data_IF_867292561640
#
_entry.id   IF_867292561640
#
_cell.length_a   1.000
_cell.length_b   1.000
_cell.length_c   1.000
_cell.angle_alpha   90.00
_cell.angle_beta   90.00
_cell.angle_gamma   90.00
#
_symmetry.space_group_name_H-M   'P 1'
#
loop_
_entity.id
_entity.type
_entity.pdbx_description
1 polymer ?
#
# COMPACT_ATOMS: atom_id res chain seq x y z
N UNK A 1 6.64 15.78 -3.15
CA UNK A 1 7.13 14.62 -3.44
C UNK A 1 8.10 14.12 -2.19
N UNK A 2 7.75 13.44 -1.20
CA UNK A 2 9.14 13.14 -0.03
C UNK A 2 9.24 12.01 -0.71
N UNK A 3 10.70 11.93 -0.99
CA UNK A 3 11.30 10.78 -1.70
C UNK A 3 11.30 9.48 -0.78
N UNK A 4 10.88 8.70 -0.97
CA UNK A 4 10.72 7.19 -0.54
C UNK A 4 12.61 6.59 -0.86
N UNK A 5 12.58 5.72 0.71
CA UNK A 5 13.78 5.36 0.09
C UNK A 5 13.92 3.98 0.21
N UNK A 6 14.32 3.37 -0.97
CA UNK A 6 14.76 2.06 -1.18
C UNK A 6 15.05 0.98 -0.28
N UNK A 7 14.08 0.15 -0.15
CA UNK A 7 14.27 -0.79 1.12
C UNK A 7 14.01 -0.69 2.38
N UNK A 8 13.54 0.71 2.89
CA UNK A 8 12.48 0.69 3.59
C UNK A 8 10.76 -0.25 4.06
N UNK A 9 10.69 -0.88 5.63
CA UNK A 9 9.77 -1.46 5.40
C UNK A 9 8.48 -0.76 4.80
N UNK A 10 7.70 -1.48 4.06
CA UNK A 10 6.46 -1.11 4.32
C UNK A 10 5.37 -1.97 5.00
N UNK A 11 4.31 -1.38 5.45
CA UNK A 11 3.43 -2.08 6.81
C UNK A 11 2.15 -1.73 6.28
N UNK A 12 1.42 -2.65 6.64
CA UNK A 12 -0.24 -2.41 6.61
C UNK A 12 -0.75 -1.87 7.62
N UNK A 13 -1.23 -0.41 7.09
CA UNK A 13 -1.87 0.12 7.89
C UNK A 13 -3.12 0.31 8.42
N UNK A 14 -3.94 -0.14 7.44
CA UNK A 14 -5.17 -0.82 7.67
C UNK A 14 -6.03 -1.55 8.82
N UNK A 15 -7.19 -1.82 8.76
CA UNK A 15 -7.71 -2.63 9.67
C UNK A 15 -7.29 -4.46 9.18
N UNK A 16 -7.12 -5.14 10.06
CA UNK A 16 -6.77 -6.63 9.61
C UNK A 16 -7.86 -7.02 8.47
N UNK A 17 -7.13 -7.87 7.37
CA UNK A 17 -7.79 -8.35 6.39
C UNK A 17 -6.89 -9.19 5.46
N UNK A 18 -7.01 -9.66 4.34
CA UNK A 18 -6.85 -10.98 3.78
C UNK A 18 -6.39 -10.42 2.52
N UNK A 19 -5.29 -10.26 1.94
CA UNK A 19 -4.65 -10.47 0.53
C UNK A 19 -5.54 -10.85 -0.68
N UNK A 20 -5.75 -10.03 -1.38
CA UNK A 20 -6.82 -9.98 -2.53
C UNK A 20 -6.19 -10.76 -3.97
N UNK A 21 -5.31 -9.77 -4.08
CA UNK A 21 -4.09 -9.90 -5.14
C UNK A 21 -2.56 -9.67 -5.01
N UNK A 22 -1.59 -10.22 -5.55
CA UNK A 22 -0.23 -9.59 -5.50
C UNK A 22 0.50 -9.64 -7.00
N UNK A 23 1.15 -9.21 -7.02
CA UNK A 23 2.01 -8.87 -8.14
C UNK A 23 3.60 -8.13 -8.15
N UNK A 24 4.17 -9.17 -8.10
CA UNK A 24 5.42 -8.89 -7.91
C UNK A 24 6.18 -8.07 -9.22
N UNK A 25 5.62 -7.85 -10.80
CA UNK A 25 6.31 -6.97 -11.58
C UNK A 25 5.82 -5.68 -11.03
N UNK A 26 5.12 -5.47 -10.45
CA UNK A 26 4.69 -3.95 -10.09
C UNK A 26 5.12 -3.82 -8.87
N UNK A 27 5.04 -4.73 -7.80
CA UNK A 27 4.70 -4.57 -6.59
C UNK A 27 4.12 -4.16 -5.83
N UNK A 28 2.86 -4.67 -6.49
CA UNK A 28 1.32 -4.59 -6.44
C UNK A 28 0.94 -5.64 -5.15
N UNK A 29 0.54 -5.20 -3.47
CA UNK A 29 -0.40 -6.20 -2.50
C UNK A 29 -1.78 -5.26 -2.55
N UNK A 30 -2.61 -5.82 -2.79
CA UNK A 30 -4.03 -5.43 -2.21
C UNK A 30 -4.68 -6.25 -0.91
N UNK A 31 -4.66 -5.59 -0.36
CA UNK A 31 -5.87 -6.47 1.11
C UNK A 31 -7.20 -5.88 1.03
N UNK A 32 -8.15 -6.86 1.32
CA UNK A 32 -9.79 -6.25 1.75
C UNK A 32 -9.82 -6.28 3.27
N UNK A 33 -10.32 -5.65 3.74
CA UNK A 33 -10.13 -5.13 5.17
C UNK A 33 -12.10 -5.18 5.72
N UNK A 34 -12.24 -6.64 5.64
CA UNK A 34 -14.18 -6.58 6.05
C UNK A 34 -14.41 -5.58 7.27
N UNK A 35 -13.66 -5.20 7.90
CA UNK A 35 -14.19 -4.68 8.91
C UNK A 35 -15.31 -3.13 8.57
N UNK A 36 -14.15 -2.78 7.72
CA UNK A 36 -14.86 -1.81 6.97
C UNK A 36 -15.08 -1.57 5.84
N UNK A 37 -15.23 -2.80 5.07
CA UNK A 37 -15.53 -3.08 3.48
C UNK A 37 -14.70 -2.62 2.40
N UNK A 38 -13.37 -2.20 2.78
CA UNK A 38 -12.39 -1.22 2.02
C UNK A 38 -11.20 -2.16 1.52
N UNK A 39 -11.04 -2.55 0.23
CA UNK A 39 -9.77 -2.39 -0.53
C UNK A 39 -8.34 -1.53 -0.61
N UNK A 40 -7.62 -2.07 0.83
CA UNK A 40 -6.22 -1.52 0.14
C UNK A 40 -4.98 -1.70 -0.49
N UNK A 41 -4.67 -0.91 -1.18
CA UNK A 41 -3.48 -1.32 -1.94
C UNK A 41 -2.22 -0.76 -2.14
N UNK A 42 -1.27 -1.37 -2.28
CA UNK A 42 0.12 -0.67 -1.95
C UNK A 42 1.10 -1.52 -3.38
N UNK A 43 1.39 -0.07 -4.58
CA UNK A 43 2.12 -0.55 -5.37
C UNK A 43 3.59 0.07 -5.34
N UNK A 44 4.58 -0.13 -6.07
CA UNK A 44 5.84 0.23 -6.73
C UNK A 44 6.79 -0.34 -5.50
N UNK A 45 6.60 -1.37 -4.64
CA UNK A 45 7.78 -2.24 -3.82
C UNK A 45 8.43 -3.02 -4.37
N UNK A 46 10.23 -2.89 -3.90
CA UNK A 46 11.00 -3.76 -4.42
C UNK A 46 10.72 -4.93 -4.00
N UNK A 47 10.52 -5.20 -2.65
CA UNK A 47 9.60 -6.65 -2.89
C UNK A 47 9.06 -7.00 -1.81
N UNK A 48 7.88 -8.23 -1.83
CA UNK A 48 6.99 -8.27 -0.83
C UNK A 48 7.79 -9.19 -0.41
N UNK A 49 7.00 -8.98 0.97
CA UNK A 49 7.36 -10.01 2.05
C UNK A 49 6.94 -11.89 1.72
N UNK A 50 7.87 -12.58 2.31
CA UNK A 50 7.59 -13.83 2.35
C UNK A 50 6.51 -14.16 2.66
N UNK A 51 5.69 -14.56 2.36
CA UNK A 51 3.94 -15.26 2.73
C UNK A 51 3.19 -14.51 2.56
N UNK A 52 3.40 -13.47 2.07
CA UNK A 52 2.43 -12.33 1.59
C UNK A 52 1.99 -13.04 -0.07
N UNK A 53 1.09 -14.13 0.00
CA UNK A 53 0.21 -14.53 -1.63
C UNK A 53 -1.31 -13.98 -1.41
N UNK A 54 -1.80 -13.85 -2.37
CA UNK A 54 -3.37 -14.18 -2.25
C UNK A 54 -4.13 -15.21 -1.27
N UNK A 55 -4.75 -14.94 -0.16
CA UNK A 55 -5.33 -15.38 0.36
C UNK A 55 -4.62 -15.53 1.96
N UNK A 56 -3.88 -14.80 2.00
CA UNK A 56 -2.82 -14.34 3.35
C UNK A 56 -4.02 -13.62 4.29
N UNK A 57 -3.70 -13.53 5.68
CA UNK A 57 -3.70 -13.20 6.38
C UNK A 57 -3.03 -11.89 6.83
N UNK A 58 -3.24 -10.51 6.60
CA UNK A 58 -2.27 -9.24 7.22
C UNK A 58 -3.25 -8.69 8.23
N UNK A 59 -2.15 -8.71 9.29
CA UNK A 59 -2.66 -7.70 10.73
C UNK A 59 -2.26 -6.68 10.42
N UNK A 60 -2.53 -5.41 11.09
CA UNK A 60 -2.68 -3.73 11.57
C UNK A 60 -1.08 -4.03 11.74
N UNK A 61 0.32 -3.18 11.01
CA UNK A 61 1.45 -2.94 11.48
C UNK A 61 1.73 -4.21 10.93
N UNK A 62 1.56 -5.24 9.94
CA UNK A 62 2.39 -6.51 9.60
C UNK A 62 3.18 -6.17 8.46
N UNK A 63 4.85 -6.11 8.29
CA UNK A 63 5.58 -5.69 7.43
C UNK A 63 4.85 -6.36 6.19
N UNK A 64 4.48 -6.06 5.06
CA UNK A 64 3.97 -6.55 3.74
C UNK A 64 5.44 -6.57 2.41
N UNK A 65 5.83 -5.76 2.98
CA UNK A 65 7.26 -5.13 1.35
C UNK A 65 8.56 -4.52 1.65
N UNK A 66 8.77 -3.77 1.04
CA UNK A 66 9.86 -2.80 1.22
C UNK A 66 9.14 -1.82 -0.26
N UNK A 67 10.04 -0.49 0.14
CA UNK A 67 9.51 0.34 -0.73
C UNK A 67 10.33 0.65 -1.61
N UNK A 68 9.99 1.09 -3.23
CA UNK A 68 10.92 1.01 -4.20
C UNK A 68 10.41 1.62 -5.21
N UNK A 69 10.80 1.47 -6.51
CA UNK A 69 10.51 2.20 -7.63
C UNK A 69 9.72 0.84 -9.09
N UNK A 70 9.30 -0.27 -8.82
CA UNK A 70 8.80 -0.96 -9.74
C UNK A 70 7.90 -1.08 -10.67
N UNK A 71 7.11 -1.15 -11.61
CA UNK A 71 6.79 -0.74 -12.57
C UNK A 71 6.85 0.77 -13.60
N UNK A 72 5.80 1.08 -13.53
CA UNK A 72 6.20 2.52 -13.86
C UNK A 72 6.04 3.91 -13.31
N UNK A 73 7.46 4.06 -12.72
CA UNK A 73 8.07 4.94 -11.37
C UNK A 73 8.92 6.22 -11.69
N UNK A 74 8.38 7.19 -11.62
CA UNK A 74 9.44 8.43 -11.42
C UNK A 74 10.82 8.38 -10.50
N UNK A 75 10.48 7.62 -9.81
CA UNK A 75 11.50 7.02 -8.93
C UNK A 75 11.13 6.65 -7.34
N UNK A 76 11.65 6.36 -6.79
CA UNK A 76 11.24 5.37 -5.59
C UNK A 76 10.70 6.09 -4.30
N UNK A 77 9.48 5.64 -4.12
CA UNK A 77 8.17 6.17 -2.99
C UNK A 77 7.24 4.70 -3.78
N UNK A 78 6.13 4.37 -2.63
CA UNK A 78 5.23 3.89 -2.12
C UNK A 78 3.89 4.41 -2.78
N UNK A 79 2.77 3.83 -3.86
CA UNK A 79 1.98 4.84 -4.07
C UNK A 79 0.62 3.35 -3.91
N UNK A 80 0.12 3.77 -2.32
CA UNK A 80 -0.80 3.39 -1.79
C UNK A 80 -2.17 3.95 -2.25
N UNK A 81 -3.25 3.39 -2.62
CA UNK A 81 -4.92 3.77 -2.51
C UNK A 81 -5.80 2.92 -1.86
N UNK A 82 -6.99 3.39 -1.61
CA UNK A 82 -8.04 2.78 -0.95
C UNK A 82 -9.33 2.55 -2.06
N UNK A 83 -9.88 1.29 -2.27
CA UNK A 83 -10.99 1.36 -3.22
C UNK A 83 -12.09 0.96 -2.44
N UNK A 84 -13.71 1.81 -2.13
CA UNK A 84 -14.90 1.99 -1.41
C UNK A 84 -15.80 1.66 -2.99
N UNK A 85 -15.98 -0.04 -2.52
CA UNK A 85 -17.31 0.21 -3.78
C UNK A 85 -16.77 0.29 -5.33
N UNK A 86 -17.53 1.24 -5.46
CA UNK A 86 -17.35 1.90 -6.99
C UNK A 86 -16.15 3.21 -6.95
N UNK A 87 -16.03 3.81 -5.70
CA UNK A 87 -14.77 4.88 -5.76
C UNK A 87 -13.24 4.26 -5.20
N UNK A 88 -12.64 4.88 -5.87
CA UNK A 88 -11.09 5.34 -6.00
C UNK A 88 -10.45 6.19 -5.42
N UNK A 89 -9.50 5.80 -4.28
CA UNK A 89 -8.97 7.13 -3.64
C UNK A 89 -7.33 6.77 -4.05
N UNK A 90 -6.36 7.92 -4.17
CA UNK A 90 -4.62 6.93 -4.14
C UNK A 90 -4.12 8.18 -3.81
N UNK A 91 -3.35 8.07 -3.47
CA UNK A 91 -2.07 8.62 -3.01
C UNK A 91 -0.56 8.35 -3.01
N UNK A 92 0.76 9.11 -3.11
CA UNK A 92 1.83 8.56 -3.21
C UNK A 92 2.84 9.46 -2.21
N UNK A 93 3.83 8.81 -1.47
CA UNK A 93 4.15 9.13 -0.20
C UNK A 93 5.11 7.70 0.27
N UNK A 94 5.89 8.25 1.10
CA UNK A 94 7.02 7.33 2.05
C UNK A 94 5.74 6.50 2.53
N UNK A 95 6.18 5.26 3.51
CA UNK A 95 5.40 4.48 4.57
C UNK A 95 5.49 5.65 5.89
N UNK A 96 6.62 6.01 5.76
CA UNK A 96 6.40 7.12 7.40
C UNK A 96 5.50 8.09 6.99
N UNK A 97 5.35 8.35 5.51
CA UNK A 97 4.45 9.70 5.21
C UNK A 97 2.83 9.07 5.48
N UNK A 98 2.33 7.95 5.42
CA UNK A 98 1.01 7.38 5.18
C UNK A 98 1.08 6.73 6.73
N UNK A 99 2.14 6.57 7.46
CA UNK A 99 1.69 6.18 9.08
C UNK A 99 1.89 7.30 9.68
N UNK A 100 2.39 8.64 9.58
CA UNK A 100 1.83 9.87 10.04
C UNK A 100 1.03 11.03 9.63
N UNK A 101 0.24 10.86 8.64
CA UNK A 101 -0.77 11.25 8.27
C UNK A 101 -2.06 10.27 8.34
N UNK A 102 -3.12 10.28 8.78
CA UNK A 102 -4.16 9.56 9.21
C UNK A 102 -4.65 9.20 7.26
N UNK A 103 -4.41 7.95 6.90
CA UNK A 103 -4.55 8.17 5.22
C UNK A 103 -5.53 8.97 4.68
N UNK A 104 -6.98 8.67 5.28
CA UNK A 104 -8.06 9.81 4.31
C UNK A 104 -7.48 11.02 4.84
N UNK A 105 -6.71 11.38 4.87
CA UNK A 105 -6.58 13.50 4.99
C UNK A 105 -5.44 13.19 3.76
N UNK A 106 -4.42 12.00 3.88
CA UNK A 106 -3.32 12.13 2.45
C UNK A 106 -4.09 11.97 1.61
N UNK A 107 -4.91 11.14 1.02
CA UNK A 107 -6.28 10.76 -0.01
C UNK A 107 -6.86 12.12 0.04
N UNK A 108 -7.50 12.82 0.18
CA UNK A 108 -7.78 14.35 0.23
C UNK A 108 -6.60 15.76 -0.39
N UNK A 109 -5.34 15.29 -0.04
CA UNK A 109 -4.72 16.22 -0.94
C UNK A 109 -3.91 15.55 -1.66
N UNK A 110 -4.51 14.54 -1.95
CA UNK A 110 -3.62 13.99 -3.42
C UNK A 110 -4.64 13.75 -4.59
N UNK A 111 -5.58 14.31 -4.29
CA UNK A 111 -6.98 14.06 -5.42
C UNK A 111 -6.45 14.80 -6.86
N UNK A 112 -5.95 13.82 -7.94
CA UNK A 112 -6.59 13.86 -9.26
C UNK A 112 -7.95 13.22 -9.85
#
# INVERSE_FOLDING_TARGET
MIKGTTGEPVTHWGSPGYVTKVDATVGLVAIYCSDINETIFYRHMNSIQSGIQQGSYVSHGQQIGTEGSKGNSSGTHLHCGVEWASKTSDASGSDSDFTSQNIYYAMQYFGY
#
